data_IF_026528203709
#
_entry.id   IF_026528203709
#
_cell.length_a   1.000
_cell.length_b   1.000
_cell.length_c   1.000
_cell.angle_alpha   90.00
_cell.angle_beta   90.00
_cell.angle_gamma   90.00
#
_symmetry.space_group_name_H-M   'P 1'
#
loop_
_entity.id
_entity.type
_entity.pdbx_description
1 polymer ?
#
# COMPACT_ATOMS: atom_id res chain seq x y z
N UNK A 1 -8.04 -14.72 11.98
CA UNK A 1 -7.37 -13.31 11.15
C UNK A 1 -7.68 -12.13 12.44
N UNK A 2 -7.10 -11.71 13.44
CA UNK A 2 -7.06 -10.69 14.41
C UNK A 2 -6.60 -9.39 12.95
N UNK A 3 -7.36 -8.00 12.97
CA UNK A 3 -7.21 -7.42 11.98
C UNK A 3 -6.20 -6.08 12.60
N UNK A 4 -5.68 -6.05 13.82
CA UNK A 4 -5.22 -5.29 14.67
C UNK A 4 -3.70 -5.87 14.80
N UNK A 5 -3.30 -7.58 14.50
CA UNK A 5 -1.96 -8.19 14.33
C UNK A 5 -1.54 -8.47 13.50
N UNK A 6 -1.65 -7.78 12.24
CA UNK A 6 -0.35 -7.67 10.97
C UNK A 6 0.38 -7.32 11.27
N UNK A 7 1.72 -7.88 10.42
CA UNK A 7 2.96 -7.85 10.57
C UNK A 7 3.52 -7.18 9.62
N UNK A 8 5.18 -6.66 9.79
CA UNK A 8 5.37 -6.02 9.13
C UNK A 8 7.10 -6.51 8.95
N UNK A 9 7.25 -6.54 6.83
CA UNK A 9 8.79 -5.83 6.85
C UNK A 9 9.12 -5.21 6.75
N UNK A 10 10.55 -4.67 7.07
CA UNK A 10 11.01 -3.23 6.41
C UNK A 10 12.45 -2.87 6.45
N UNK A 11 12.94 -1.63 5.87
CA UNK A 11 14.40 -1.71 5.99
C UNK A 11 14.32 -0.19 6.61
N UNK A 12 14.08 0.46 6.91
CA UNK A 12 13.85 2.02 8.15
C UNK A 12 13.07 2.71 6.72
N UNK A 13 13.43 2.50 5.59
CA UNK A 13 12.62 3.71 4.37
C UNK A 13 11.75 2.79 3.80
N UNK A 14 11.46 1.64 3.65
CA UNK A 14 10.10 0.86 3.49
C UNK A 14 9.56 0.04 4.29
N UNK A 15 8.57 -0.73 3.96
CA UNK A 15 7.90 -1.06 4.49
C UNK A 15 6.73 -2.20 3.70
N UNK A 16 6.47 -3.10 4.20
CA UNK A 16 5.35 -4.21 3.83
C UNK A 16 4.68 -4.81 4.57
N UNK A 17 3.35 -4.24 4.60
CA UNK A 17 2.37 -4.83 6.03
C UNK A 17 1.72 -6.38 5.19
N UNK A 18 2.18 -7.24 6.14
CA UNK A 18 1.11 -8.46 5.60
C UNK A 18 0.42 -8.65 6.41
N UNK A 19 -1.12 -9.28 6.03
CA UNK A 19 -1.83 -10.68 6.48
C UNK A 19 -1.57 -11.91 7.02
N UNK A 20 -2.43 -12.74 7.31
CA UNK A 20 -1.42 -14.28 7.78
C UNK A 20 -1.54 -14.97 6.87
N UNK A 21 -1.42 -14.58 5.29
CA UNK A 21 -0.97 -15.15 4.63
C UNK A 21 0.21 -14.99 3.98
N UNK A 22 1.24 -14.05 4.69
CA UNK A 22 2.52 -13.81 4.59
C UNK A 22 2.02 -13.20 2.91
N UNK A 23 1.36 -12.43 2.55
CA UNK A 23 1.22 -11.19 1.76
C UNK A 23 -0.01 -10.33 1.41
N UNK A 24 -0.63 -9.69 1.05
CA UNK A 24 -1.52 -8.57 1.34
C UNK A 24 -2.90 -9.28 0.55
N UNK A 25 -3.23 -10.57 1.07
CA UNK A 25 -4.26 -11.00 0.14
C UNK A 25 -5.61 -10.52 0.55
N UNK A 26 -6.05 -10.90 1.79
CA UNK A 26 -7.28 -10.01 2.15
C UNK A 26 -7.45 -8.66 2.49
N UNK A 27 -7.02 -7.38 2.56
CA UNK A 27 -6.83 -6.47 2.73
C UNK A 27 -8.32 -5.98 3.20
N UNK A 28 -8.97 -6.20 3.06
CA UNK A 28 -10.62 -5.82 3.45
C UNK A 28 -10.90 -6.15 5.04
N UNK A 29 -10.17 -7.47 5.09
CA UNK A 29 -10.17 -7.57 6.87
C UNK A 29 -9.47 -6.51 7.95
N UNK A 30 -8.24 -6.23 7.24
CA UNK A 30 -7.47 -5.07 8.06
C UNK A 30 -8.48 -4.08 7.85
N UNK A 31 -8.69 -3.74 7.29
CA UNK A 31 -9.47 -2.10 7.05
C UNK A 31 -9.79 -1.24 8.34
N UNK A 32 -10.03 -1.80 8.85
CA UNK A 32 -11.00 -0.88 10.60
C UNK A 32 -9.43 -1.11 11.53
N UNK A 33 -8.58 -1.80 11.55
CA UNK A 33 -6.93 -2.20 12.15
C UNK A 33 -6.11 -1.54 11.65
N UNK A 34 -4.87 -2.31 11.57
CA UNK A 34 -3.64 -2.05 10.91
C UNK A 34 -3.74 -2.23 9.57
N UNK A 35 -3.96 -1.44 8.63
CA UNK A 35 -4.20 -1.51 7.16
C UNK A 35 -3.06 -2.39 6.57
N UNK A 36 -3.44 -3.35 5.87
CA UNK A 36 -1.68 -3.92 4.99
C UNK A 36 -1.87 -2.98 3.81
N UNK A 37 -0.57 -2.25 3.87
CA UNK A 37 -0.04 -1.38 3.02
C UNK A 37 1.71 -1.94 2.34
N UNK A 38 1.93 -1.02 1.40
CA UNK A 38 3.11 -0.97 0.91
C UNK A 38 3.89 0.33 0.57
N UNK A 39 4.47 1.03 1.50
CA UNK A 39 4.83 2.39 1.80
C UNK A 39 6.35 2.07 1.43
N UNK A 40 7.26 3.36 1.23
CA UNK A 40 8.40 3.69 1.13
C UNK A 40 8.62 5.30 1.34
N UNK A 41 9.85 6.31 1.69
CA UNK A 41 10.18 7.37 2.11
C UNK A 41 9.59 8.34 1.36
N UNK A 42 9.96 7.95 -0.22
CA UNK A 42 9.75 8.84 -1.24
C UNK A 42 8.41 9.05 -2.06
N UNK A 43 7.38 8.17 -1.68
CA UNK A 43 6.18 7.92 -1.76
C UNK A 43 5.33 8.88 -1.36
N UNK A 44 5.51 10.35 -1.59
CA UNK A 44 4.24 11.30 -1.48
C UNK A 44 3.95 11.49 -3.10
N UNK A 45 2.32 12.01 -2.28
CA UNK A 45 1.55 12.60 -3.80
C UNK A 45 1.00 13.98 -3.44
N UNK A 46 0.55 14.66 -4.06
CA UNK A 46 -0.45 15.80 -3.25
C UNK A 46 -1.04 15.87 -4.89
N UNK A 47 -1.99 16.31 -4.10
CA UNK A 47 -3.58 16.71 -5.49
C UNK A 47 -3.25 18.46 -6.44
N UNK A 48 -3.12 18.46 -6.66
CA UNK A 48 -3.62 20.11 -8.14
C UNK A 48 -3.90 20.72 -6.71
N UNK A 49 -3.10 22.55 -7.19
CA UNK A 49 -3.78 23.26 -6.33
C UNK A 49 -3.83 24.65 -7.64
N UNK A 50 -5.55 24.11 -7.96
CA UNK A 50 -5.73 25.37 -8.98
C UNK A 50 -6.52 26.51 -8.37
N UNK A 51 -6.53 26.65 -6.88
CA UNK A 51 -7.07 28.02 -6.46
C UNK A 51 -5.38 28.82 -5.87
N UNK A 52 -4.85 28.22 -6.36
CA UNK A 52 -3.39 28.63 -5.43
C UNK A 52 -3.05 29.06 -4.14
N UNK A 53 -3.75 28.07 -3.23
CA UNK A 53 -3.78 28.45 -1.92
C UNK A 53 -2.20 28.35 -1.57
N UNK A 54 -1.68 29.17 -0.52
CA UNK A 54 -0.71 29.28 0.03
C UNK A 54 -0.44 28.98 1.33
N UNK A 55 1.03 28.22 1.98
CA UNK A 55 0.60 28.30 3.80
C UNK A 55 0.40 29.43 4.55
N UNK A 56 0.92 30.68 4.34
CA UNK A 56 0.57 31.76 4.97
C UNK A 56 -1.03 32.23 5.41
N UNK A 57 -2.31 31.54 4.41
CA UNK A 57 -3.38 31.58 4.28
C UNK A 57 -4.25 30.97 5.48
N UNK A 58 -3.24 29.37 6.14
CA UNK A 58 -3.46 28.79 7.22
C UNK A 58 -3.24 29.21 8.33
N UNK A 59 -2.23 30.13 8.71
CA UNK A 59 -1.55 30.66 9.66
C UNK A 59 -2.10 31.44 10.89
N UNK A 60 -2.79 31.12 12.19
CA UNK A 60 -2.85 32.25 13.08
C UNK A 60 -1.75 32.07 14.13
N UNK A 61 -1.75 32.89 14.78
CA UNK A 61 -1.22 34.13 15.60
C UNK A 61 -1.73 33.18 17.07
N UNK A 62 -1.05 32.66 17.82
CA UNK A 62 -0.96 32.56 19.23
C UNK A 62 0.13 33.30 20.70
N UNK A 63 -0.69 34.17 21.12
CA UNK A 63 -0.17 34.63 22.24
C UNK A 63 -0.05 33.89 23.19
N UNK A 64 1.54 33.29 23.76
CA UNK A 64 2.08 32.78 24.70
C UNK A 64 2.28 33.13 26.26
N UNK A 65 2.10 34.76 26.03
CA UNK A 65 2.29 35.45 27.03
C UNK A 65 3.22 36.31 27.53
N UNK A 66 4.08 36.93 27.88
CA UNK A 66 5.14 37.85 27.84
C UNK A 66 5.77 38.24 26.73
N UNK A 67 4.60 38.94 25.80
CA UNK A 67 5.32 39.37 24.53
C UNK A 67 5.51 38.23 23.64
N UNK A 68 5.57 36.88 23.65
CA UNK A 68 5.47 35.74 22.88
C UNK A 68 4.58 35.37 21.91
N UNK A 69 4.54 35.85 20.61
CA UNK A 69 3.66 35.26 19.77
C UNK A 69 3.67 35.11 18.96
N UNK A 70 3.55 33.63 18.49
CA UNK A 70 3.98 32.65 17.38
C UNK A 70 3.04 32.06 16.40
N UNK A 71 3.34 31.60 15.14
CA UNK A 71 2.23 31.41 13.95
C UNK A 71 2.11 29.77 13.82
N UNK A 72 0.67 29.27 13.72
CA UNK A 72 0.75 27.97 13.44
C UNK A 72 -0.05 27.77 12.20
N UNK A 73 0.22 26.75 11.91
CA UNK A 73 -0.75 26.02 10.79
C UNK A 73 -2.04 26.02 11.65
N UNK A 74 -3.54 26.03 11.03
CA UNK A 74 -4.86 25.87 11.97
C UNK A 74 -5.65 25.73 10.63
N UNK A 75 -6.56 24.62 11.02
CA UNK A 75 -7.85 23.90 10.22
C UNK A 75 -8.75 24.52 10.72
N UNK A 76 -9.67 25.51 9.93
CA UNK A 76 -10.73 26.41 9.88
C UNK A 76 -11.66 25.90 10.06
N UNK A 77 -12.42 26.19 10.58
CA UNK A 77 -13.98 25.79 10.32
C UNK A 77 -14.98 26.59 9.80
N UNK A 78 -14.88 27.67 9.34
CA UNK A 78 -15.72 28.57 8.79
C UNK A 78 -15.54 28.76 7.35
N UNK A 79 -16.70 28.72 7.16
CA UNK A 79 -17.08 28.32 5.14
C UNK A 79 -15.99 30.02 4.86
N UNK A 80 -15.38 29.43 3.82
CA UNK A 80 -14.48 30.49 2.84
C UNK A 80 -12.63 29.69 3.05
N UNK A 81 -12.73 30.70 2.08
CA UNK A 81 -10.95 30.67 1.43
C UNK A 81 -9.85 30.11 2.58
N UNK A 82 -10.03 30.52 4.06
CA UNK A 82 -9.05 29.94 4.96
C UNK A 82 -9.74 28.28 5.36
N UNK A 83 -10.55 28.07 5.38
CA UNK A 83 -11.45 26.54 5.55
C UNK A 83 -10.83 25.81 4.04
N UNK A 84 -11.39 26.30 3.14
CA UNK A 84 -10.68 25.39 1.74
C UNK A 84 -9.15 25.81 1.80
N UNK A 85 -8.43 26.51 1.75
CA UNK A 85 -7.28 26.66 2.08
C UNK A 85 -6.36 25.07 2.61
N UNK A 86 -7.11 25.32 4.34
CA UNK A 86 -6.72 24.18 5.32
C UNK A 86 -6.89 22.87 5.38
N UNK A 87 -7.93 22.61 4.19
CA UNK A 87 -8.60 21.41 3.84
C UNK A 87 -7.75 21.19 2.97
N UNK A 88 -7.20 21.76 2.13
CA UNK A 88 -6.23 21.41 1.25
C UNK A 88 -4.93 21.00 1.52
N UNK A 89 -4.67 21.32 2.61
CA UNK A 89 -3.58 21.59 3.02
C UNK A 89 -3.18 20.40 4.46
N UNK A 90 -4.58 20.14 4.76
CA UNK A 90 -4.35 18.87 5.91
C UNK A 90 -4.60 17.77 5.08
N UNK A 91 -4.88 17.92 3.66
CA UNK A 91 -4.62 16.69 2.54
C UNK A 91 -3.53 16.31 1.91
N UNK A 92 -2.57 17.46 2.04
CA UNK A 92 -1.82 17.76 1.27
C UNK A 92 -0.49 18.29 1.74
N UNK A 93 0.79 17.68 1.45
CA UNK A 93 1.30 15.92 0.88
C UNK A 93 0.86 15.03 1.60
N UNK A 94 0.75 14.10 0.88
CA UNK A 94 0.08 12.56 1.65
C UNK A 94 1.30 11.59 1.09
N UNK A 95 1.20 10.37 1.61
CA UNK A 95 1.76 9.09 1.78
C UNK A 95 1.19 8.22 0.47
N UNK A 96 1.79 7.80 -0.64
CA UNK A 96 1.26 7.01 -1.30
C UNK A 96 1.38 5.62 -0.80
N UNK A 97 0.02 4.71 -1.25
CA UNK A 97 -0.04 3.38 -1.03
C UNK A 97 0.70 2.91 -2.24
N UNK A 98 1.45 2.09 -2.06
CA UNK A 98 2.78 2.02 -3.91
C UNK A 98 1.81 0.74 -4.46
N UNK A 99 0.22 -0.35 -3.83
CA UNK A 99 0.01 -1.11 -4.03
C UNK A 99 0.03 -2.44 -3.26
N UNK A 100 -0.77 -3.24 -3.96
CA UNK A 100 -1.06 -4.50 -2.61
C UNK A 100 -0.32 -6.02 -3.74
N UNK A 101 0.57 -6.69 -2.98
CA UNK A 101 0.66 -8.44 -3.55
C UNK A 101 -0.13 -8.76 -3.03
N UNK A 102 -0.82 -9.83 -3.35
CA UNK A 102 -1.46 -10.76 -2.21
C UNK A 102 -1.30 -12.03 -3.57
N UNK A 103 -1.61 -13.38 -2.52
CA UNK A 103 -2.04 -14.74 -3.22
C UNK A 103 -3.00 -14.34 -4.44
N UNK A 104 -2.87 -15.21 -5.79
CA UNK A 104 -3.94 -15.16 -6.97
C UNK A 104 -4.21 -16.58 -6.29
N UNK A 105 -5.40 -16.56 -5.25
CA UNK A 105 -6.28 -17.61 -4.96
C UNK A 105 -7.44 -17.52 -5.97
N UNK A 106 -7.96 -19.06 -6.26
CA UNK A 106 -9.58 -19.03 -6.89
C UNK A 106 -10.44 -17.86 -6.39
N UNK A 107 -11.37 -17.79 -7.77
CA UNK A 107 -12.45 -16.66 -7.23
C UNK A 107 -13.31 -17.41 -6.30
N UNK A 108 -13.54 -16.02 -5.34
CA UNK A 108 -14.26 -16.65 -4.23
C UNK A 108 -13.86 -17.05 -2.72
N UNK A 109 -12.60 -17.00 -2.62
CA UNK A 109 -12.00 -17.80 -1.54
C UNK A 109 -12.23 -16.34 -0.94
N UNK A 110 -12.36 -16.93 0.64
CA UNK A 110 -12.73 -15.86 1.63
C UNK A 110 -11.31 -16.25 2.62
N UNK A 111 -11.24 -14.99 3.61
CA UNK A 111 -10.23 -15.29 4.67
C UNK A 111 -10.96 -16.48 5.79
N UNK A 112 -12.04 -16.39 5.94
CA UNK A 112 -12.56 -17.67 6.68
C UNK A 112 -12.09 -18.89 5.92
N UNK A 113 -12.22 -19.11 4.70
CA UNK A 113 -11.67 -20.65 4.20
C UNK A 113 -10.72 -21.16 5.12
N UNK A 114 -9.64 -19.99 5.20
CA UNK A 114 -8.06 -20.57 5.89
C UNK A 114 -7.93 -21.16 7.23
N UNK A 115 -7.14 -21.71 7.30
CA UNK A 115 -7.11 -22.98 8.50
C UNK A 115 -5.60 -23.08 9.02
N UNK A 116 -5.36 -23.37 9.84
CA UNK A 116 -4.26 -23.93 10.94
C UNK A 116 -3.52 -22.61 10.70
N UNK A 117 -3.21 -21.60 10.81
CA UNK A 117 -2.50 -20.17 10.72
C UNK A 117 -1.52 -20.51 11.67
N UNK A 118 -0.56 -20.43 11.28
CA UNK A 118 0.68 -19.79 11.98
C UNK A 118 1.60 -19.04 11.73
N UNK A 119 1.81 -17.76 12.08
CA UNK A 119 3.03 -16.61 11.22
C UNK A 119 3.90 -16.23 12.62
N UNK A 120 4.66 -16.10 12.25
CA UNK A 120 6.02 -15.64 13.22
C UNK A 120 6.85 -14.67 12.14
N UNK A 121 7.02 -13.64 13.05
CA UNK A 121 7.91 -12.72 12.40
C UNK A 121 9.61 -13.10 13.36
N UNK A 122 10.50 -13.23 12.06
CA UNK A 122 11.95 -13.25 13.37
C UNK A 122 12.30 -11.83 12.92
N UNK A 123 12.28 -10.69 13.90
CA UNK A 123 12.96 -9.50 13.90
C UNK A 123 14.23 -9.14 13.56
N UNK A 124 15.29 -10.19 13.67
CA UNK A 124 16.41 -10.28 13.55
C UNK A 124 17.05 -10.27 12.20
N UNK A 125 16.18 -11.35 11.57
CA UNK A 125 15.90 -11.55 9.79
C UNK A 125 15.78 -10.69 9.30
N UNK A 126 14.10 -9.93 9.57
CA UNK A 126 13.52 -9.23 8.74
C UNK A 126 12.29 -10.10 8.09
N UNK A 127 12.11 -11.33 8.52
CA UNK A 127 11.40 -12.50 8.03
C UNK A 127 10.22 -12.87 8.69
N UNK A 128 9.26 -13.18 7.63
CA UNK A 128 8.00 -13.46 8.14
C UNK A 128 7.72 -14.54 7.43
N UNK A 129 7.54 -15.85 8.37
CA UNK A 129 7.07 -17.37 7.87
C UNK A 129 5.31 -17.49 8.15
N UNK A 130 4.71 -17.62 7.57
CA UNK A 130 3.45 -17.94 7.26
C UNK A 130 3.18 -19.23 6.67
N UNK A 131 2.17 -20.29 7.50
CA UNK A 131 1.89 -21.67 7.44
C UNK A 131 0.29 -21.19 7.72
N UNK A 132 -0.35 -21.92 6.39
CA UNK A 132 -1.99 -21.96 6.89
C UNK A 132 -2.27 -23.44 5.88
N UNK A 133 -3.73 -23.68 6.10
CA UNK A 133 -4.38 -24.71 5.23
C UNK A 133 -5.66 -24.19 4.15
N UNK A 134 -5.50 -24.24 2.88
CA UNK A 134 -6.67 -23.56 2.31
C UNK A 134 -7.13 -25.08 1.35
N UNK A 135 -8.44 -25.41 1.59
CA UNK A 135 -8.97 -26.47 0.88
C UNK A 135 -8.36 -27.83 0.91
N UNK A 136 -7.68 -27.82 1.82
CA UNK A 136 -7.05 -29.12 1.94
C UNK A 136 -5.53 -29.27 1.49
N UNK A 137 -5.13 -28.04 1.20
CA UNK A 137 -3.80 -27.98 0.51
C UNK A 137 -3.07 -27.09 1.63
N UNK A 138 -1.99 -27.76 2.08
CA UNK A 138 -1.07 -26.21 3.12
C UNK A 138 0.08 -25.49 2.22
N UNK A 139 0.18 -24.34 2.64
CA UNK A 139 0.73 -23.24 2.21
C UNK A 139 1.90 -22.63 3.16
N UNK A 140 3.04 -22.92 3.04
CA UNK A 140 3.91 -22.18 3.48
C UNK A 140 5.01 -20.62 2.66
N UNK A 141 4.46 -19.80 3.39
CA UNK A 141 4.67 -18.68 2.69
C UNK A 141 6.00 -18.29 3.30
N UNK A 142 7.55 -17.82 2.69
CA UNK A 142 8.41 -16.76 3.08
C UNK A 142 8.36 -15.44 3.07
N UNK A 143 8.15 -14.20 3.57
CA UNK A 143 8.98 -13.06 3.12
C UNK A 143 9.47 -11.94 3.52
N UNK A 144 10.35 -11.58 3.48
CA UNK A 144 11.78 -11.22 3.51
C UNK A 144 11.54 -9.66 2.81
N UNK A 145 12.15 -8.68 3.44
CA UNK A 145 12.57 -7.05 3.24
C UNK A 145 14.08 -6.95 2.76
N UNK A 146 14.46 -6.79 1.40
CA UNK A 146 15.57 -6.58 1.49
C UNK A 146 16.29 -5.07 2.10
N UNK A 147 17.31 -4.89 2.64
CA UNK A 147 17.73 -4.12 4.02
C UNK A 147 18.68 -2.98 3.20
N UNK A 148 18.52 -2.92 1.81
CA UNK A 148 19.14 -1.51 1.15
C UNK A 148 18.55 -1.07 -0.01
N UNK A 149 16.92 -1.90 -0.12
CA UNK A 149 16.55 -1.51 -1.62
C UNK A 149 14.70 -1.40 -1.15
N UNK A 150 14.01 -0.65 -2.10
CA UNK A 150 12.45 -1.19 -1.71
C UNK A 150 11.86 -2.15 -2.27
N UNK A 151 12.39 -2.94 -1.89
CA UNK A 151 11.85 -4.43 -2.48
C UNK A 151 11.64 -5.45 -1.64
N UNK A 152 10.49 -5.99 -1.89
CA UNK A 152 10.37 -7.09 -1.09
C UNK A 152 10.82 -8.70 -2.10
N UNK A 153 10.71 -10.09 -1.22
CA UNK A 153 10.93 -11.21 -1.79
C UNK A 153 9.70 -12.11 -1.06
N UNK A 154 9.17 -12.73 -2.03
CA UNK A 154 8.24 -13.92 -1.11
C UNK A 154 8.69 -15.57 -2.08
N UNK A 155 8.49 -16.20 -1.19
CA UNK A 155 8.95 -17.43 -1.55
C UNK A 155 7.34 -18.33 -0.97
N UNK A 156 6.18 -19.07 -2.14
CA UNK A 156 5.17 -19.55 -1.77
C UNK A 156 5.40 -21.23 -2.08
N UNK A 157 5.33 -22.14 -1.09
CA UNK A 157 5.73 -23.41 -1.31
C UNK A 157 3.95 -24.16 -1.19
N UNK A 158 3.21 -25.09 -1.51
CA UNK A 158 2.23 -25.74 -2.13
C UNK A 158 2.18 -26.70 -2.95
N UNK A 159 1.08 -27.61 -2.82
CA UNK A 159 0.74 -28.32 -4.14
C UNK A 159 -0.05 -27.72 -4.68
N UNK A 160 -0.91 -26.97 -4.26
CA UNK A 160 -2.14 -25.95 -4.87
C UNK A 160 -1.49 -24.82 -5.64
N UNK A 161 -1.61 -25.06 -6.72
CA UNK A 161 -1.53 -23.47 -7.57
C UNK A 161 -2.05 -22.44 -7.06
N UNK A 162 -1.19 -21.71 -6.73
CA UNK A 162 -1.19 -20.39 -6.40
C UNK A 162 -0.59 -19.23 -7.47
N UNK A 163 -1.36 -18.11 -7.96
CA UNK A 163 -0.53 -16.97 -8.60
C UNK A 163 -0.43 -16.17 -7.73
N UNK A 164 0.07 -14.49 -8.53
CA UNK A 164 -0.05 -13.82 -7.46
C UNK A 164 -0.44 -12.98 -8.14
N UNK A 165 -1.15 -11.44 -7.05
CA UNK A 165 -1.92 -10.27 -7.26
C UNK A 165 -1.55 -9.00 -7.30
N UNK A 166 -1.37 -8.29 -8.20
CA UNK A 166 -1.09 -6.87 -7.86
C UNK A 166 -2.09 -5.85 -7.99
N UNK A 167 -2.48 -4.96 -7.82
CA UNK A 167 -3.37 -4.22 -7.48
C UNK A 167 -2.64 -2.76 -7.04
N UNK A 168 -3.55 -1.45 -7.40
CA UNK A 168 -2.93 -0.51 -7.09
C UNK A 168 -3.88 0.73 -6.85
N UNK A 169 -3.74 0.93 -5.86
CA UNK A 169 -4.97 2.26 -5.59
C UNK A 169 -4.54 3.85 -6.11
N UNK A 170 -5.74 4.53 -6.26
CA UNK A 170 -5.55 6.30 -6.54
C UNK A 170 -5.93 6.51 -4.91
N UNK A 171 -5.00 7.56 -4.75
CA UNK A 171 -5.13 8.17 -2.96
C UNK A 171 -6.11 8.71 -2.82
N UNK A 172 -6.34 8.98 -1.85
CA UNK A 172 -7.49 10.10 -1.21
C UNK A 172 -6.90 11.24 -1.02
N UNK A 173 -5.94 10.98 0.33
CA UNK A 173 -5.01 11.81 1.24
C UNK A 173 -5.99 12.13 2.34
N UNK A 174 -7.28 10.74 2.60
CA UNK A 174 -7.40 10.79 4.04
C UNK A 174 -6.99 10.69 5.26
N UNK A 175 -7.73 11.25 6.29
CA UNK A 175 -6.91 10.95 7.63
C UNK A 175 -7.42 9.52 7.67
N UNK A 176 -7.88 8.85 7.24
CA UNK A 176 -8.93 7.67 7.62
C UNK A 176 -8.00 6.57 7.58
N UNK A 177 -8.62 4.97 7.92
CA UNK A 177 -7.85 3.84 8.10
C UNK A 177 -7.30 3.27 6.88
N UNK A 178 -7.71 3.58 5.68
CA UNK A 178 -7.72 3.70 4.25
C UNK A 178 -7.98 4.54 3.57
N UNK A 179 -6.59 5.31 3.31
CA UNK A 179 -6.28 6.74 2.78
C UNK A 179 -6.47 5.93 1.50
N UNK A 180 -7.19 5.13 0.35
CA UNK A 180 -7.11 4.51 -0.29
C UNK A 180 -8.22 5.07 -1.57
N UNK A 181 -8.93 4.95 -2.81
CA UNK A 181 -9.81 4.31 -3.57
C UNK A 181 -9.59 3.38 -5.00
N UNK A 182 -9.80 2.14 -4.27
CA UNK A 182 -9.48 1.00 -5.24
C UNK A 182 -10.59 1.17 -6.50
N UNK A 183 -11.77 2.04 -6.61
CA UNK A 183 -12.19 2.01 -7.69
C UNK A 183 -12.20 3.18 -8.71
N UNK A 184 -11.19 3.94 -8.23
CA UNK A 184 -10.64 5.27 -8.91
C UNK A 184 -9.93 5.20 -10.10
N UNK A 185 -10.30 3.76 -11.02
CA UNK A 185 -9.03 3.42 -11.95
C UNK A 185 -9.35 4.37 -13.27
N UNK A 186 -10.08 5.22 -13.29
CA UNK A 186 -9.82 6.21 -14.27
C UNK A 186 -9.23 7.30 -13.73
N UNK A 187 -9.02 7.67 -12.37
CA UNK A 187 -7.65 8.79 -12.06
C UNK A 187 -6.25 8.42 -12.56
N UNK A 188 -5.75 7.27 -12.46
CA UNK A 188 -4.67 6.62 -12.80
C UNK A 188 -4.41 5.51 -13.61
N UNK A 189 -3.42 5.35 -14.29
CA UNK A 189 -3.41 3.77 -15.35
C UNK A 189 -1.94 3.49 -14.76
N UNK A 190 -1.75 1.95 -14.61
CA UNK A 190 -1.01 1.63 -14.53
C UNK A 190 -0.52 0.55 -15.51
N UNK A 191 0.67 0.51 -16.92
CA UNK A 191 0.78 -0.23 -17.15
C UNK A 191 1.96 -0.92 -18.11
N UNK A 192 2.19 -2.05 -18.42
CA UNK A 192 3.70 -2.76 -18.67
C UNK A 192 3.88 -2.64 -20.00
N UNK A 193 5.44 -2.23 -19.65
CA UNK A 193 6.06 -1.45 -20.19
C UNK A 193 7.29 -2.34 -20.68
N UNK A 194 7.63 -3.35 -20.39
CA UNK A 194 8.64 -4.60 -20.20
C UNK A 194 8.21 -5.57 -19.57
N UNK A 195 8.21 -6.43 -20.34
CA UNK A 195 8.03 -8.22 -19.83
C UNK A 195 9.05 -8.95 -20.53
N UNK A 196 9.44 -9.81 -20.40
CA UNK A 196 10.20 -11.06 -20.36
C UNK A 196 9.93 -12.37 -20.05
N UNK A 197 10.28 -13.16 -20.04
CA UNK A 197 10.05 -15.41 -19.58
C UNK A 197 9.96 -14.87 -18.18
N UNK A 198 10.67 -14.22 -16.92
CA UNK A 198 11.04 -13.91 -16.24
C UNK A 198 11.10 -12.75 -15.16
N UNK A 199 10.77 -11.63 -15.92
CA UNK A 199 10.86 -10.27 -14.97
C UNK A 199 9.76 -9.15 -15.83
N UNK A 200 9.24 -8.04 -15.33
CA UNK A 200 8.41 -7.23 -15.63
C UNK A 200 8.79 -5.86 -15.25
N UNK A 201 8.15 -4.74 -16.09
CA UNK A 201 8.35 -3.40 -15.32
C UNK A 201 7.05 -2.89 -15.90
N UNK A 202 6.53 -2.52 -14.80
CA UNK A 202 5.25 -2.07 -14.57
C UNK A 202 5.79 -0.34 -14.38
N UNK A 203 4.81 0.78 -15.03
CA UNK A 203 4.86 2.23 -14.95
C UNK A 203 3.22 2.48 -14.38
N UNK A 204 3.79 3.00 -13.35
CA UNK A 204 2.59 3.69 -12.69
C UNK A 204 2.39 5.63 -12.80
N UNK A 205 1.43 5.92 -13.37
CA UNK A 205 1.19 7.52 -13.71
C UNK A 205 -0.35 7.61 -12.62
N UNK A 206 -0.16 8.93 -11.79
CA UNK A 206 -0.96 9.56 -11.16
C UNK A 206 -0.56 10.88 -10.80
N UNK A 207 -1.84 11.69 -11.36
CA UNK A 207 -1.68 12.78 -11.68
C UNK A 207 -0.26 13.45 -12.49
N UNK A 208 0.69 13.85 -11.56
CA UNK A 208 2.42 14.34 -11.92
C UNK A 208 2.95 13.64 -11.73
N UNK A 209 2.87 12.47 -10.72
CA UNK A 209 3.65 11.83 -9.60
C UNK A 209 3.62 10.28 -11.04
N UNK A 210 4.86 10.20 -11.23
CA UNK A 210 5.03 8.74 -12.05
C UNK A 210 6.20 7.62 -11.12
N UNK A 211 6.71 6.65 -11.35
CA UNK A 211 6.85 5.32 -10.87
C UNK A 211 6.81 4.29 -11.13
N UNK A 212 8.01 3.31 -11.12
CA UNK A 212 8.08 1.61 -11.50
C UNK A 212 8.10 1.02 -10.62
N UNK A 213 7.45 -0.19 -11.04
CA UNK A 213 7.13 -1.26 -10.54
C UNK A 213 8.03 -2.53 -10.98
N UNK A 214 9.38 -2.89 -10.63
CA UNK A 214 9.73 -4.28 -11.00
C UNK A 214 9.50 -5.48 -10.66
N UNK A 215 8.88 -6.57 -11.35
CA UNK A 215 9.11 -7.75 -10.94
C UNK A 215 9.54 -8.74 -11.42
N UNK A 216 9.97 -9.67 -10.78
CA UNK A 216 11.03 -10.69 -11.09
C UNK A 216 10.46 -11.90 -10.49
N UNK A 217 10.37 -13.41 -10.97
CA UNK A 217 10.10 -14.79 -10.46
C UNK A 217 11.07 -15.77 -11.32
N UNK A 218 10.58 -16.56 -10.69
CA UNK A 218 11.43 -17.98 -10.60
C UNK A 218 9.91 -19.07 -11.17
N UNK A 219 10.72 -19.86 -12.38
CA UNK A 219 9.53 -20.45 -13.33
C UNK A 219 8.88 -20.18 -14.34
N UNK A 220 8.08 -20.56 -14.47
CA UNK A 220 7.13 -20.54 -15.76
C UNK A 220 6.08 -19.63 -15.02
N UNK A 221 5.47 -18.51 -15.68
CA UNK A 221 4.52 -17.14 -15.27
C UNK A 221 4.96 -16.28 -16.39
N UNK A 222 3.10 -16.06 -16.33
CA UNK A 222 2.88 -14.47 -17.76
C UNK A 222 2.31 -13.61 -16.59
N UNK A 223 2.83 -12.36 -17.12
CA UNK A 223 1.96 -11.33 -16.09
C UNK A 223 1.18 -10.71 -17.04
N UNK A 224 0.10 -10.86 -16.54
CA UNK A 224 -1.22 -10.43 -17.84
C UNK A 224 -2.40 -8.78 -16.53
N UNK A 225 -2.61 -7.90 -17.32
CA UNK A 225 -3.55 -7.29 -16.59
C UNK A 225 -5.12 -8.36 -17.07
N UNK A 226 -5.70 -7.96 -15.54
CA UNK A 226 -6.87 -8.62 -15.81
C UNK A 226 -8.65 -7.25 -15.51
N UNK A 227 -7.72 -6.61 -14.98
CA UNK A 227 -8.35 -5.26 -15.00
C UNK A 227 -7.41 -3.84 -14.75
N UNK A 228 -8.11 -2.85 -14.97
CA UNK A 228 -7.81 -1.66 -14.90
C UNK A 228 -6.51 -1.36 -13.69
N UNK A 229 -5.44 -1.23 -13.84
CA UNK A 229 -4.56 -1.36 -12.46
C UNK A 229 -4.83 -2.73 -11.78
N UNK A 230 -5.37 -3.62 -12.31
CA UNK A 230 -5.23 -4.97 -11.69
C UNK A 230 -4.37 -5.87 -12.63
N UNK A 231 -3.36 -6.84 -11.66
CA UNK A 231 -2.42 -7.63 -12.87
C UNK A 231 -2.18 -8.86 -11.96
N UNK A 232 -2.31 -9.78 -12.30
CA UNK A 232 -2.25 -11.19 -12.09
C UNK A 232 -0.72 -12.05 -12.71
N UNK A 233 -0.17 -12.21 -11.84
CA UNK A 233 1.14 -13.46 -12.31
C UNK A 233 0.67 -14.84 -12.30
N UNK A 234 1.17 -15.76 -13.27
CA UNK A 234 0.05 -17.22 -13.36
C UNK A 234 0.85 -17.81 -14.50
#
# INVERSE_FOLDING_TARGET
>A
FDSLASLSVGNGEFAFTVDATGLQTFPSMYSKGVPLGTQSQWGWHSFANPQGYKSEEVLKAFDFGRGHEELYACQFKEEGRQKEASDWFRVNPHRLHLGIVGLGLSDGVKASDITDIRQTLNMWKGEITSHFTLNGNAFDVQTVCHPDQDMISASVTSRAHAGVNLRFPYPTGAHADDACNWDANDKHSTTIVRQDAQSAVLKRVLDETTYYVTLRWEGKANLAEKSKNYFVLT
#
